data_IF_971156726129
#
_entry.id   IF_971156726129
#
_cell.length_a   1.000
_cell.length_b   1.000
_cell.length_c   1.000
_cell.angle_alpha   90.00
_cell.angle_beta   90.00
_cell.angle_gamma   90.00
#
_symmetry.space_group_name_H-M   'P 1'
#
loop_
_entity.id
_entity.type
_entity.pdbx_description
1 polymer ?
#
# COMPACT_ATOMS: atom_id res chain seq x y z
N UNK A 1 -20.18 -15.22 4.82
CA UNK A 1 -18.78 -15.51 4.95
C UNK A 1 -19.40 -16.47 6.33
N UNK A 2 -18.39 -17.35 5.90
CA UNK A 2 -18.50 -18.40 6.90
C UNK A 2 -17.00 -18.58 8.21
N UNK A 3 -17.21 -19.10 9.53
CA UNK A 3 -16.03 -19.21 10.23
C UNK A 3 -16.07 -20.67 10.32
N UNK A 4 -14.84 -21.45 10.05
CA UNK A 4 -14.57 -22.80 10.04
C UNK A 4 -13.62 -22.89 11.09
N UNK A 5 -12.98 -24.13 11.11
CA UNK A 5 -11.89 -24.93 11.76
C UNK A 5 -10.88 -25.30 10.80
N UNK A 6 -9.75 -25.15 10.97
CA UNK A 6 -8.54 -25.83 11.00
C UNK A 6 -8.56 -27.16 10.83
N UNK A 7 -7.88 -28.05 10.33
CA UNK A 7 -7.30 -29.51 10.62
C UNK A 7 -6.65 -29.42 11.67
N UNK A 8 -5.99 -28.05 11.84
CA UNK A 8 -5.13 -28.09 13.10
C UNK A 8 -5.53 -27.09 14.39
N UNK A 9 -7.12 -27.03 14.29
CA UNK A 9 -8.06 -27.00 15.47
C UNK A 9 -7.86 -25.33 15.47
N UNK A 10 -7.11 -24.50 14.43
CA UNK A 10 -7.82 -23.06 14.35
C UNK A 10 -8.69 -22.37 13.83
N UNK A 11 -9.25 -21.42 13.90
CA UNK A 11 -10.39 -20.82 13.87
C UNK A 11 -10.18 -20.15 12.49
N UNK A 12 -10.85 -20.54 11.29
CA UNK A 12 -10.16 -20.03 10.05
C UNK A 12 -11.78 -19.48 9.31
N UNK A 13 -11.51 -18.49 7.97
CA UNK A 13 -12.85 -17.60 7.69
C UNK A 13 -12.77 -18.17 5.94
N UNK A 14 -14.14 -18.29 5.43
CA UNK A 14 -14.67 -18.60 4.03
C UNK A 14 -15.47 -17.61 3.68
N UNK A 15 -14.91 -17.46 2.29
CA UNK A 15 -16.44 -16.68 1.70
C UNK A 15 -16.66 -17.48 0.50
N UNK A 16 -17.81 -18.01 0.34
CA UNK A 16 -17.87 -18.65 -0.95
C UNK A 16 -16.99 -20.15 -1.06
N UNK A 17 -16.36 -20.37 -1.53
CA UNK A 17 -15.94 -21.39 -1.93
C UNK A 17 -14.22 -20.88 -1.57
N UNK A 18 -13.94 -19.93 -1.28
CA UNK A 18 -12.65 -19.56 -1.49
C UNK A 18 -12.06 -19.54 0.29
N UNK A 19 -11.53 -19.77 0.68
CA UNK A 19 -10.83 -19.91 1.98
C UNK A 19 -9.93 -18.72 2.35
N UNK A 20 -9.39 -18.03 3.16
CA UNK A 20 -9.02 -16.69 3.20
C UNK A 20 -7.62 -17.28 4.03
N UNK A 21 -7.40 -18.66 4.68
CA UNK A 21 -6.30 -19.02 4.44
C UNK A 21 -6.45 -19.98 4.84
N UNK A 22 -4.74 -21.17 4.77
CA UNK A 22 -4.73 -22.65 4.85
C UNK A 22 -6.10 -23.60 5.97
N UNK A 23 -6.72 -24.14 5.12
CA UNK A 23 -7.28 -24.93 5.84
C UNK A 23 -7.20 -26.55 6.79
N UNK A 24 -5.53 -26.41 6.43
CA UNK A 24 -4.90 -27.39 7.02
C UNK A 24 -4.33 -26.78 8.29
N UNK A 25 -3.24 -26.10 8.39
CA UNK A 25 -2.71 -25.17 9.09
C UNK A 25 -2.00 -23.45 8.37
N UNK A 26 -2.91 -22.53 9.29
CA UNK A 26 -2.84 -21.30 8.66
C UNK A 26 -1.59 -20.64 9.60
N UNK A 27 -1.39 -21.44 10.30
CA UNK A 27 0.31 -20.73 11.07
C UNK A 27 1.43 -21.01 10.09
N UNK A 28 1.58 -21.98 9.45
CA UNK A 28 2.28 -22.69 8.53
C UNK A 28 2.44 -22.04 7.13
N UNK A 29 1.24 -22.00 6.84
CA UNK A 29 1.04 -21.16 5.96
C UNK A 29 1.38 -19.78 5.85
N UNK A 30 1.08 -19.19 7.22
CA UNK A 30 1.91 -17.71 7.80
C UNK A 30 3.01 -17.42 7.31
N UNK A 31 3.88 -18.43 8.22
CA UNK A 31 5.39 -18.67 8.36
C UNK A 31 6.06 -18.58 6.82
N UNK A 32 5.24 -19.32 5.52
CA UNK A 32 5.70 -19.68 4.24
C UNK A 32 5.23 -17.95 3.60
N UNK A 33 4.17 -17.68 4.05
CA UNK A 33 4.11 -16.30 2.91
C UNK A 33 5.09 -15.29 3.40
N UNK A 34 5.25 -15.12 4.84
CA UNK A 34 6.60 -14.06 5.60
C UNK A 34 7.77 -14.52 4.88
N UNK A 35 8.20 -15.46 4.98
CA UNK A 35 9.54 -16.03 4.32
C UNK A 35 9.93 -15.50 2.84
N UNK A 36 8.34 -15.60 2.14
CA UNK A 36 8.47 -15.09 0.47
C UNK A 36 8.66 -13.95 0.59
N UNK A 37 8.09 -12.69 1.07
CA UNK A 37 8.42 -11.64 1.48
C UNK A 37 9.49 -10.51 2.19
N UNK A 38 10.59 -11.95 2.78
CA UNK A 38 11.41 -11.53 3.37
C UNK A 38 12.30 -10.54 3.28
N UNK A 39 12.61 -10.19 2.45
CA UNK A 39 13.74 -8.98 1.30
C UNK A 39 12.93 -7.62 1.33
N UNK A 40 11.58 -7.76 1.08
CA UNK A 40 10.77 -6.22 1.12
C UNK A 40 10.28 -5.99 2.52
N UNK A 41 10.52 -7.06 3.16
CA UNK A 41 10.33 -6.49 4.33
C UNK A 41 11.77 -5.79 5.34
N UNK A 42 13.01 -6.08 5.26
CA UNK A 42 14.34 -6.26 5.83
C UNK A 42 14.37 -4.63 5.11
N UNK A 43 13.94 -4.44 3.74
CA UNK A 43 14.62 -3.06 2.96
C UNK A 43 13.66 -2.11 3.49
N UNK A 44 12.49 -2.32 3.38
CA UNK A 44 11.34 -1.45 3.76
C UNK A 44 11.32 -0.70 5.17
N UNK A 45 11.23 0.49 5.44
CA UNK A 45 10.79 1.36 6.96
C UNK A 45 9.81 1.13 7.10
N UNK A 46 8.57 1.06 5.99
CA UNK A 46 7.15 0.91 6.47
C UNK A 46 6.56 -0.08 5.34
N UNK A 47 5.47 -0.65 5.53
CA UNK A 47 4.77 -2.12 5.25
C UNK A 47 3.03 -1.48 4.91
N UNK A 48 2.89 -1.54 3.68
CA UNK A 48 1.50 -2.21 3.56
C UNK A 48 0.67 -3.17 3.39
N UNK A 49 -0.38 -3.56 3.58
CA UNK A 49 -0.73 -5.01 3.59
C UNK A 49 -2.15 -4.51 2.64
N UNK A 50 -1.86 -5.53 1.72
CA UNK A 50 -3.38 -5.70 0.53
C UNK A 50 -3.92 -7.00 1.34
N UNK A 51 -4.49 -6.52 2.06
CA UNK A 51 -6.01 -7.84 2.63
C UNK A 51 -5.34 -8.63 4.13
N UNK A 52 -6.59 -8.96 4.56
CA UNK A 52 -5.94 -9.21 6.21
C UNK A 52 -6.25 -10.82 6.11
N UNK A 53 -7.07 -11.26 5.30
CA UNK A 53 -7.35 -12.85 5.82
C UNK A 53 -8.38 -12.97 6.60
N UNK A 54 -8.05 -14.18 7.37
CA UNK A 54 -8.16 -14.09 9.10
C UNK A 54 -7.11 -13.50 9.90
N UNK A 55 -6.12 -12.93 9.35
CA UNK A 55 -5.04 -11.84 10.07
C UNK A 55 -4.16 -13.13 11.12
N UNK A 56 -3.97 -14.63 10.19
CA UNK A 56 -2.62 -14.71 11.11
C UNK A 56 -1.46 -14.47 10.16
N UNK A 57 -1.25 -14.32 8.87
CA UNK A 57 -0.29 -13.63 8.20
C UNK A 57 -0.12 -12.20 8.95
N UNK A 58 -0.68 -11.27 8.90
CA UNK A 58 -0.36 -9.32 9.88
C UNK A 58 -0.10 -9.87 11.22
N UNK A 59 -0.27 -10.90 12.13
CA UNK A 59 -0.62 -11.56 13.06
C UNK A 59 1.36 -11.42 13.50
N UNK A 60 0.92 -12.60 12.60
CA UNK A 60 2.87 -12.88 12.62
C UNK A 60 3.51 -12.15 12.10
N UNK A 61 3.44 -11.35 11.29
CA UNK A 61 4.30 -10.34 11.03
C UNK A 61 4.70 -9.21 12.06
N UNK A 62 3.54 -8.86 12.78
CA UNK A 62 3.76 -7.87 13.75
C UNK A 62 4.40 -8.49 14.80
N UNK A 63 4.39 -9.72 14.92
CA UNK A 63 5.04 -10.39 16.41
C UNK A 63 6.86 -10.13 15.82
N UNK A 64 6.95 -10.71 14.92
CA UNK A 64 8.11 -11.15 13.91
C UNK A 64 8.87 -9.58 14.00
N UNK A 65 8.12 -8.47 13.32
CA UNK A 65 8.47 -6.80 12.98
C UNK A 65 7.59 -6.09 14.18
N UNK A 66 8.04 -6.24 15.37
CA UNK A 66 7.59 -4.86 16.18
C UNK A 66 7.62 -3.53 15.51
N UNK A 67 8.44 -3.37 15.10
CA UNK A 67 9.50 -2.00 14.69
C UNK A 67 8.82 -1.42 13.62
N UNK A 68 8.12 -2.09 13.05
CA UNK A 68 7.99 -2.14 10.87
C UNK A 68 6.39 -1.30 11.52
N UNK A 69 6.60 0.15 10.80
CA UNK A 69 5.07 0.59 10.42
C UNK A 69 4.17 0.03 9.45
N UNK A 70 3.03 -0.54 9.64
CA UNK A 70 2.59 -1.56 8.84
C UNK A 70 1.38 -0.70 9.14
N UNK A 71 0.28 -0.52 7.24
CA UNK A 71 -1.24 0.12 7.24
C UNK A 71 -1.43 -1.21 6.53
N UNK A 72 -2.78 -1.46 6.93
CA UNK A 72 -4.15 -2.39 6.25
C UNK A 72 -4.94 -1.97 5.37
N UNK A 73 -4.48 -2.85 4.24
CA UNK A 73 -6.07 -2.31 3.61
C UNK A 73 -6.75 -3.38 3.52
N UNK A 74 -8.04 -3.73 4.12
CA UNK A 74 -8.86 -4.64 4.28
C UNK A 74 -11.01 -4.23 3.64
N UNK A 75 -11.37 -4.84 2.29
CA UNK A 75 -12.01 -4.23 1.74
C UNK A 75 -13.32 -4.80 3.37
N UNK A 76 -13.42 -6.03 3.48
CA UNK A 76 -14.44 -6.77 4.48
C UNK A 76 -14.20 -6.06 5.63
N UNK A 77 -15.24 -5.47 6.28
CA UNK A 77 -14.93 -4.75 7.61
C UNK A 77 -15.70 -6.68 8.69
N UNK A 78 -16.23 -7.32 8.30
CA UNK A 78 -15.87 -8.33 8.61
C UNK A 78 -14.59 -9.38 8.62
N UNK A 79 -14.04 -9.21 7.90
CA UNK A 79 -12.45 -10.03 8.16
C UNK A 79 -11.85 -9.32 8.93
N UNK A 80 -12.18 -7.80 9.27
CA UNK A 80 -11.62 -7.22 10.35
C UNK A 80 -12.06 -7.36 11.61
N UNK A 81 -13.14 -7.52 11.93
CA UNK A 81 -13.61 -7.97 13.01
C UNK A 81 -13.50 -8.94 13.39
N UNK A 82 -13.22 -10.05 12.53
CA UNK A 82 -13.18 -11.72 12.79
C UNK A 82 -11.07 -11.84 13.12
N UNK A 83 -10.39 -11.11 12.48
CA UNK A 83 -8.77 -11.01 12.92
C UNK A 83 -8.65 -10.34 14.57
N UNK A 84 -9.32 -9.19 14.62
CA UNK A 84 -9.27 -8.30 15.71
C UNK A 84 -9.77 -9.11 16.79
N UNK A 85 -11.15 -9.75 16.22
CA UNK A 85 -10.89 -10.75 17.82
C UNK A 85 -10.29 -12.10 18.08
N UNK A 86 -9.39 -12.29 17.11
CA UNK A 86 -8.61 -13.80 17.22
C UNK A 86 -7.45 -12.84 17.50
N UNK A 87 -6.64 -11.88 17.19
CA UNK A 87 -5.74 -11.45 17.69
C UNK A 87 -5.61 -10.21 18.19
N UNK A 88 -6.04 -10.02 19.18
CA UNK A 88 -6.49 -8.35 19.33
C UNK A 88 -5.11 -7.98 20.04
N UNK A 89 -3.94 -8.49 20.59
CA UNK A 89 -2.95 -8.26 20.79
C UNK A 89 -2.18 -7.57 19.47
N UNK A 90 -2.06 -8.48 18.44
CA UNK A 90 -1.05 -7.88 17.59
C UNK A 90 -1.74 -7.09 16.81
N UNK A 91 -2.99 -7.34 16.60
CA UNK A 91 -3.38 -5.79 15.76
C UNK A 91 -4.44 -4.33 16.54
N UNK A 92 -3.71 -4.47 18.15
CA UNK A 92 -4.43 -3.32 18.50
C UNK A 92 -3.71 -1.73 18.66
N UNK A 93 -2.70 -1.58 18.01
CA UNK A 93 -2.24 -0.34 17.57
C UNK A 93 -2.12 -0.36 15.74
N UNK A 94 -2.29 -1.60 15.17
CA UNK A 94 -2.48 -1.32 13.72
C UNK A 94 -3.20 -0.94 13.07
N UNK A 95 -2.95 0.45 11.57
CA UNK A 95 -4.27 0.94 11.50
C UNK A 95 -4.91 -0.37 10.39
N UNK A 96 -6.33 -0.41 10.01
CA UNK A 96 -6.99 -1.10 9.13
C UNK A 96 -7.77 -0.20 8.74
N UNK A 97 -7.43 0.21 7.22
CA UNK A 97 -8.27 0.78 6.30
C UNK A 97 -9.06 0.44 6.02
N UNK A 98 -10.74 0.31 6.52
CA UNK A 98 -11.79 -0.34 5.60
C UNK A 98 -12.63 0.81 4.92
N UNK A 99 -13.24 -0.14 3.70
CA UNK A 99 -14.03 0.70 2.91
C UNK A 99 -13.77 0.96 1.42
N UNK A 100 -14.96 1.06 0.58
CA UNK A 100 -14.66 1.90 -0.72
C UNK A 100 -13.81 3.33 -1.28
N UNK A 101 -13.95 4.01 0.21
CA UNK A 101 -13.58 5.37 -0.62
C UNK A 101 -12.02 5.40 -0.58
N UNK A 102 -11.57 6.31 -1.33
CA UNK A 102 -10.42 6.63 -1.96
C UNK A 102 -9.33 7.67 -0.52
N UNK A 103 -10.47 8.82 -0.24
CA UNK A 103 -10.29 9.44 1.01
C UNK A 103 -9.69 8.87 1.82
N UNK A 104 -9.83 7.45 2.33
CA UNK A 104 -9.50 7.12 3.40
C UNK A 104 -7.60 6.62 3.05
N UNK A 105 -7.51 6.64 1.96
CA UNK A 105 -6.18 6.50 1.74
C UNK A 105 -5.33 8.54 2.15
N UNK A 106 -5.89 9.47 1.37
CA UNK A 106 -5.23 10.40 1.54
C UNK A 106 -4.90 11.48 2.73
N UNK A 107 -6.43 10.79 3.62
CA UNK A 107 -6.19 11.30 4.70
C UNK A 107 -6.31 10.83 5.80
N UNK A 108 -5.45 9.90 5.73
CA UNK A 108 -4.91 8.84 7.13
C UNK A 108 -3.60 9.25 6.91
N UNK A 109 -3.65 9.59 8.61
CA UNK A 109 -1.91 9.99 9.21
C UNK A 109 -0.77 9.16 8.88
N UNK A 110 -1.20 7.63 9.41
CA UNK A 110 -0.85 6.31 9.66
C UNK A 110 0.13 5.92 7.74
N UNK A 111 -0.89 6.36 6.55
CA UNK A 111 -0.93 6.38 5.97
C UNK A 111 -0.05 7.38 4.65
N UNK A 112 0.27 8.51 5.20
CA UNK A 112 1.08 9.99 4.90
C UNK A 112 2.31 9.54 5.46
N UNK A 113 2.41 9.09 6.83
CA UNK A 113 4.07 8.83 7.18
C UNK A 113 4.30 7.93 7.06
N UNK A 114 3.70 6.62 6.56
CA UNK A 114 4.14 5.20 5.38
C UNK A 114 4.97 5.86 4.49
N UNK A 115 4.07 6.70 3.49
CA UNK A 115 4.25 7.32 1.87
C UNK A 115 5.44 8.32 2.06
N UNK A 116 5.88 8.65 3.48
CA UNK A 116 6.92 9.81 3.52
C UNK A 116 8.36 9.11 3.76
N UNK A 117 8.35 7.40 3.78
CA UNK A 117 9.43 6.30 3.86
C UNK A 117 9.34 5.28 3.08
N UNK A 118 10.72 5.21 3.06
CA UNK A 118 11.05 3.49 2.42
C UNK A 118 9.66 2.84 2.61
N UNK A 119 8.82 2.34 1.41
CA UNK A 119 8.05 1.13 2.51
C UNK A 119 7.78 -0.04 1.08
N UNK A 120 7.25 -1.37 1.37
CA UNK A 120 6.85 -2.15 0.30
C UNK A 120 5.24 -2.91 0.72
N UNK A 121 4.84 -3.23 -0.42
CA UNK A 121 3.15 -3.24 -0.70
C UNK A 121 3.25 -4.88 -0.81
N UNK A 122 3.04 -5.43 0.24
CA UNK A 122 2.66 -6.65 0.45
C UNK A 122 0.91 -7.37 0.17
N UNK A 123 1.09 -8.59 -0.53
CA UNK A 123 -0.39 -9.05 -0.87
C UNK A 123 -0.88 -10.46 0.20
N UNK A 124 -1.78 -10.34 0.29
CA UNK A 124 -2.40 -11.61 0.75
C UNK A 124 -3.51 -12.26 -0.15
N UNK A 125 -2.99 -12.96 -1.37
CA UNK A 125 -3.70 -13.69 -2.49
C UNK A 125 -5.12 -13.81 -2.03
N UNK A 126 -5.22 -14.53 -1.30
CA UNK A 126 -6.65 -14.91 -1.09
C UNK A 126 -7.70 -14.11 -0.65
N UNK A 127 -7.40 -12.64 -0.12
CA UNK A 127 -7.75 -11.47 0.15
C UNK A 127 -8.11 -10.96 -1.34
N UNK A 128 -7.05 -10.77 -1.72
CA UNK A 128 -6.56 -9.55 -3.47
C UNK A 128 -7.82 -10.66 -4.19
N UNK A 129 -7.52 -11.87 -4.39
CA UNK A 129 -8.57 -12.57 -5.77
C UNK A 129 -9.89 -12.71 -5.21
N UNK A 130 -10.18 -12.11 -4.02
CA UNK A 130 -11.47 -11.66 -4.08
C UNK A 130 -12.53 -10.54 -4.60
N UNK A 131 -11.68 -9.61 -4.32
CA UNK A 131 -11.95 -8.18 -5.25
C UNK A 131 -10.35 -7.96 -5.71
N UNK A 132 -10.00 -8.51 -6.73
CA UNK A 132 -8.92 -7.90 -7.09
C UNK A 132 -8.83 -6.52 -8.11
N UNK A 133 -10.12 -6.04 -8.49
CA UNK A 133 -9.82 -4.37 -8.86
C UNK A 133 -9.74 -3.38 -7.99
N UNK A 134 -10.69 -3.75 -7.02
CA UNK A 134 -10.57 -2.67 -5.53
C UNK A 134 -9.01 -2.76 -4.90
N UNK A 135 -8.46 -3.81 -4.83
CA UNK A 135 -6.55 -3.94 -4.39
C UNK A 135 -5.94 -3.50 -5.38
N UNK A 136 -6.49 -3.38 -6.73
CA UNK A 136 -5.16 -2.70 -7.56
C UNK A 136 -5.03 -1.28 -7.58
N UNK A 137 -6.50 -0.92 -7.69
CA UNK A 137 -6.88 0.36 -7.51
C UNK A 137 -6.20 1.15 -6.09
N UNK A 138 -6.04 0.41 -5.08
CA UNK A 138 -5.05 0.89 -4.06
C UNK A 138 -3.36 0.68 -4.29
N UNK A 139 -3.11 -0.61 -4.61
CA UNK A 139 -1.69 -0.60 -5.39
C UNK A 139 -1.49 0.86 -6.16
N UNK A 140 -2.36 0.96 -7.54
CA UNK A 140 -1.98 2.06 -8.39
C UNK A 140 -1.63 3.56 -7.60
N UNK A 141 -2.69 3.60 -6.51
CA UNK A 141 -2.94 4.82 -5.94
C UNK A 141 -1.57 5.12 -4.67
N UNK A 142 -1.31 3.89 -4.29
CA UNK A 142 0.13 3.91 -3.68
C UNK A 142 1.11 3.98 -4.21
N UNK A 143 1.54 3.54 -5.24
CA UNK A 143 2.45 3.76 -6.19
C UNK A 143 2.77 4.87 -6.90
N UNK A 144 1.71 5.71 -6.95
CA UNK A 144 1.49 6.97 -7.58
C UNK A 144 1.37 6.30 -9.24
N UNK A 145 0.83 5.59 -9.46
CA UNK A 145 0.40 5.45 -11.32
C UNK A 145 -0.88 6.05 -11.83
N UNK A 146 -1.28 6.68 -10.68
CA UNK A 146 -2.74 7.60 -11.16
C UNK A 146 -2.46 8.74 -10.68
N UNK A 147 -2.88 10.01 -11.19
CA UNK A 147 -2.68 11.32 -10.73
C UNK A 147 -3.03 11.83 -9.55
N UNK A 148 -4.15 11.32 -8.71
CA UNK A 148 -4.52 11.19 -7.54
C UNK A 148 -3.18 10.04 -6.71
N UNK A 149 -2.67 9.34 -7.10
CA UNK A 149 -1.95 9.16 -6.28
C UNK A 149 -0.02 9.37 -6.65
N UNK A 150 -0.14 9.96 -7.59
CA UNK A 150 1.10 10.86 -7.50
C UNK A 150 0.90 12.04 -6.30
N UNK A 151 -0.01 12.82 -6.76
CA UNK A 151 -0.79 14.04 -5.93
C UNK A 151 -0.17 13.98 -4.43
N UNK A 152 -0.53 12.45 -3.83
CA UNK A 152 -0.28 11.95 -2.53
C UNK A 152 0.71 11.52 -2.33
N UNK A 153 1.80 11.20 -3.19
CA UNK A 153 3.01 10.81 -2.77
C UNK A 153 3.90 12.23 -2.97
N UNK A 154 3.55 13.37 -3.86
CA UNK A 154 4.15 14.74 -3.71
C UNK A 154 3.88 14.98 -2.48
N UNK A 155 3.01 15.36 -1.97
CA UNK A 155 2.59 15.97 -0.81
C UNK A 155 3.21 14.97 0.77
N UNK A 156 3.21 14.31 0.71
CA UNK A 156 3.93 13.29 1.50
C UNK A 156 5.70 12.69 1.78
N UNK A 157 6.02 13.60 0.63
CA UNK A 157 7.67 13.47 0.95
C UNK A 157 8.06 14.75 1.11
N UNK A 158 8.99 14.82 2.29
CA UNK A 158 9.72 15.96 2.81
C UNK A 158 10.51 16.82 2.02
N UNK A 159 10.80 16.41 0.86
CA UNK A 159 11.59 17.46 -0.07
C UNK A 159 10.63 18.35 -0.72
N UNK A 160 9.26 18.09 -0.90
CA UNK A 160 8.53 18.52 -1.35
C UNK A 160 7.20 19.63 -0.68
N UNK A 161 7.11 18.97 0.59
CA UNK A 161 6.18 19.43 1.79
C UNK A 161 6.38 20.75 1.61
N UNK A 162 7.45 21.39 1.34
CA UNK A 162 7.93 22.96 1.42
C UNK A 162 7.76 23.62 0.03
N UNK A 163 7.21 22.95 -1.06
CA UNK A 163 6.80 23.88 -2.43
C UNK A 163 5.56 24.30 -2.54
N UNK A 164 4.71 24.41 -1.74
CA UNK A 164 3.37 24.36 -1.83
C UNK A 164 2.27 24.47 -2.68
N UNK A 165 1.46 24.64 -2.87
CA UNK A 165 0.28 24.42 -3.99
C UNK A 165 0.63 24.21 -5.20
N UNK A 166 0.72 25.14 -5.70
CA UNK A 166 1.35 25.73 -6.73
C UNK A 166 1.67 24.56 -8.14
N UNK A 167 2.63 23.90 -7.63
CA UNK A 167 3.24 22.89 -8.80
C UNK A 167 1.86 22.00 -8.95
N UNK A 168 1.03 21.60 -7.53
CA UNK A 168 0.02 20.63 -8.16
C UNK A 168 -1.53 21.55 -9.31
N UNK A 169 -1.68 22.91 -9.15
CA UNK A 169 -2.09 23.81 -9.80
C UNK A 169 -1.95 22.95 -11.67
N UNK A 170 -0.54 23.05 -11.22
CA UNK A 170 0.03 22.91 -12.70
C UNK A 170 -0.67 21.94 -14.13
N UNK A 171 -0.31 20.77 -13.18
CA UNK A 171 -0.68 19.53 -13.66
C UNK A 171 -2.05 19.29 -14.32
N UNK A 172 -3.25 20.12 -14.01
CA UNK A 172 -4.26 20.06 -14.13
C UNK A 172 -4.96 21.00 -15.28
N UNK A 173 -4.07 21.69 -15.68
CA UNK A 173 -4.17 23.06 -16.50
C UNK A 173 -3.32 23.21 -18.17
N UNK A 174 -2.16 22.37 -17.80
CA UNK A 174 -1.12 22.71 -19.21
C UNK A 174 -0.70 20.92 -19.63
N UNK A 175 -1.23 20.44 -20.72
CA UNK A 175 -0.02 19.10 -21.02
C UNK A 175 1.34 19.01 -20.99
N UNK A 176 2.09 18.12 -19.96
CA UNK A 176 3.30 18.20 -19.61
C UNK A 176 4.19 17.57 -21.39
N UNK A 177 4.98 18.35 -21.36
CA UNK A 177 5.96 18.45 -22.96
C UNK A 177 6.88 17.24 -21.94
N UNK A 178 6.55 16.01 -22.84
CA UNK A 178 7.40 14.56 -22.77
C UNK A 178 8.43 14.50 -23.07
N UNK A 179 9.17 15.76 -24.26
CA UNK A 179 10.34 15.90 -25.07
C UNK A 179 11.13 16.52 -24.66
N UNK A 180 11.28 17.00 -23.34
CA UNK A 180 12.28 17.16 -22.08
C UNK A 180 12.95 16.09 -21.44
N UNK A 181 12.63 14.59 -21.50
CA UNK A 181 13.22 13.79 -21.81
C UNK A 181 13.63 12.71 -22.94
N UNK A 182 13.33 13.50 -23.86
CA UNK A 182 14.05 12.87 -25.20
C UNK A 182 15.54 13.21 -25.39
N UNK A 183 16.43 12.26 -25.28
CA UNK A 183 17.36 12.11 -25.23
C UNK A 183 18.13 12.78 -27.25
N UNK A 184 17.21 12.50 -27.94
CA UNK A 184 17.58 12.54 -29.58
C UNK A 184 16.47 14.07 -29.57
N UNK A 185 16.08 14.41 -29.30
CA UNK A 185 15.13 15.89 -29.65
C UNK A 185 16.51 17.35 -29.44
N UNK A 186 17.34 17.26 -30.22
CA UNK A 186 18.26 18.15 -30.80
C UNK A 186 17.44 19.87 -31.02
N UNK A 187 16.26 19.67 -31.16
CA UNK A 187 15.70 21.22 -30.45
C UNK A 187 16.94 21.49 -29.67
N UNK A 188 17.18 23.40 -30.20
CA UNK A 188 17.77 24.35 -29.30
C UNK A 188 17.49 24.40 -27.98
N UNK A 189 18.12 24.93 -26.88
CA UNK A 189 17.66 25.53 -25.34
C UNK A 189 16.06 25.83 -25.57
N UNK A 190 15.60 25.50 -26.11
CA UNK A 190 13.82 26.19 -25.64
C UNK A 190 13.70 26.43 -24.13
N UNK A 191 13.11 27.03 -23.48
CA UNK A 191 13.09 27.48 -22.01
C UNK A 191 12.86 26.48 -21.69
N UNK A 192 13.19 25.26 -20.63
CA UNK A 192 12.69 24.28 -19.83
C UNK A 192 11.72 25.06 -19.03
N UNK A 193 10.61 25.03 -19.19
CA UNK A 193 9.44 25.69 -18.37
C UNK A 193 9.75 25.40 -16.92
N UNK A 194 9.26 26.07 -15.87
CA UNK A 194 9.19 25.54 -14.20
C UNK A 194 8.32 25.05 -13.77
N UNK A 195 7.41 24.42 -15.24
CA UNK A 195 6.77 22.78 -14.55
C UNK A 195 7.72 21.67 -15.18
N UNK A 196 8.35 21.82 -16.44
CA UNK A 196 9.20 20.86 -16.72
C UNK A 196 10.77 20.81 -15.84
N UNK A 197 11.13 21.52 -15.35
CA UNK A 197 11.98 21.33 -14.24
C UNK A 197 11.82 20.92 -13.26
N UNK A 198 10.51 21.46 -12.63
CA UNK A 198 9.89 20.98 -11.25
C UNK A 198 9.34 19.54 -11.88
N UNK A 199 9.06 18.96 -12.40
CA UNK A 199 8.66 17.21 -12.66
C UNK A 199 10.32 16.33 -12.76
N UNK A 200 10.98 17.11 -13.76
CA UNK A 200 12.64 16.82 -13.55
C UNK A 200 13.28 16.07 -12.58
N UNK A 201 12.85 17.62 -11.43
CA UNK A 201 13.32 17.53 -9.80
C UNK A 201 13.06 16.50 -9.60
N UNK A 202 11.12 16.45 -9.27
CA UNK A 202 10.34 15.42 -8.70
C UNK A 202 10.98 14.00 -8.73
N UNK A 203 11.13 13.79 -10.40
CA UNK A 203 11.36 12.20 -10.86
C UNK A 203 12.93 12.07 -10.06
N UNK A 204 14.00 12.94 -10.55
CA UNK A 204 15.00 12.26 -9.79
C UNK A 204 15.00 12.33 -8.37
N UNK A 205 14.04 13.05 -7.56
CA UNK A 205 14.18 12.92 -6.11
C UNK A 205 13.79 11.38 -5.98
N UNK A 206 12.12 11.52 -6.85
CA UNK A 206 11.60 10.03 -5.79
C UNK A 206 12.40 8.75 -6.77
N UNK A 207 13.99 8.49 -7.40
CA UNK A 207 14.45 7.74 -7.79
C UNK A 207 15.49 7.10 -6.99
N UNK A 208 15.56 8.22 -5.99
CA UNK A 208 16.52 7.76 -4.79
C UNK A 208 16.64 6.87 -3.93
#
# INVERSE_FOLDING_TARGET
MEELYAKSGDRVLRIGEKYLCSRIDPKVEAERWLAGHRDQITKSKGLVILGLGAGYHVALLRKRYPTKQIVIFEQSERCRQFAEKLFPLELFDTPILTGNDESAITEDHSVQRLLAARYSILSHPASVDLNLAWYEKIREQLLGRTLSGFRLQLASHPSFSSMGQKPLLWLNEVPVNWRIFDPMDSGGPEEISDQDFFIIKTLRELIK
#
